data_IF_535665427673
#
_entry.id   IF_535665427673
#
_cell.length_a   1.000
_cell.length_b   1.000
_cell.length_c   1.000
_cell.angle_alpha   90.00
_cell.angle_beta   90.00
_cell.angle_gamma   90.00
#
_symmetry.space_group_name_H-M   'P 1'
#
loop_
_entity.id
_entity.type
_entity.pdbx_description
1 polymer ?
#
# COMPACT_ATOMS: atom_id res chain seq x y z
N UNK A 1 -59.54 47.45 109.82
CA UNK A 1 -58.66 46.02 110.21
C UNK A 1 -58.73 45.01 109.14
N UNK A 2 -60.38 44.37 109.21
CA UNK A 2 -60.56 43.40 108.39
C UNK A 2 -60.39 43.51 107.01
N UNK A 3 -61.04 44.87 106.62
CA UNK A 3 -60.90 45.18 105.17
C UNK A 3 -59.82 45.58 104.54
N UNK A 4 -58.79 46.24 105.36
CA UNK A 4 -57.48 46.11 104.72
C UNK A 4 -56.81 44.98 104.83
N UNK A 5 -57.02 44.26 105.65
CA UNK A 5 -56.57 42.39 105.88
C UNK A 5 -56.52 41.62 104.27
N UNK A 6 -57.97 41.59 104.29
CA UNK A 6 -58.79 41.16 103.08
C UNK A 6 -58.32 41.58 101.74
N UNK A 7 -58.29 43.07 101.89
CA UNK A 7 -57.40 43.98 100.31
C UNK A 7 -56.40 43.63 99.89
N UNK A 8 -55.18 43.01 101.33
CA UNK A 8 -53.99 43.09 100.92
C UNK A 8 -53.56 41.79 100.70
N UNK A 9 -54.67 40.69 101.25
CA UNK A 9 -54.46 39.12 101.16
C UNK A 9 -54.79 39.06 99.71
N UNK A 10 -55.62 39.90 99.13
CA UNK A 10 -56.42 39.27 97.61
C UNK A 10 -55.43 40.18 96.96
N UNK A 11 -55.17 41.20 96.86
CA UNK A 11 -53.84 41.86 96.45
C UNK A 11 -52.92 41.04 95.93
N UNK A 12 -52.28 40.79 97.41
CA UNK A 12 -51.24 39.73 97.29
C UNK A 12 -50.77 38.37 96.70
N UNK A 13 -52.13 37.79 97.01
CA UNK A 13 -52.90 36.38 96.02
C UNK A 13 -52.73 36.36 94.75
N UNK A 14 -53.17 37.79 94.26
CA UNK A 14 -53.70 37.95 93.22
C UNK A 14 -52.14 38.01 92.20
N UNK A 15 -51.41 39.22 92.80
CA UNK A 15 -50.59 39.52 92.32
C UNK A 15 -49.22 38.71 92.32
N UNK A 16 -49.45 37.64 93.16
CA UNK A 16 -47.91 36.63 93.45
C UNK A 16 -48.76 35.67 92.24
N UNK A 17 -49.64 35.02 92.29
CA UNK A 17 -50.37 33.99 91.53
C UNK A 17 -50.63 34.51 89.99
N UNK A 18 -51.19 35.28 89.75
CA UNK A 18 -51.05 36.21 88.85
C UNK A 18 -49.67 36.27 87.79
N UNK A 19 -48.53 37.03 88.40
CA UNK A 19 -47.51 37.37 87.96
C UNK A 19 -46.55 35.51 87.74
N UNK A 20 -46.57 34.88 88.91
CA UNK A 20 -45.72 33.47 88.59
C UNK A 20 -46.83 32.39 87.85
N UNK A 21 -47.71 32.97 87.75
CA UNK A 21 -48.58 31.60 86.85
C UNK A 21 -48.28 32.35 85.52
N UNK A 22 -48.36 33.75 84.78
CA UNK A 22 -48.46 34.33 83.64
C UNK A 22 -46.65 34.42 83.27
N UNK A 23 -46.13 34.49 83.93
CA UNK A 23 -44.43 34.63 84.27
C UNK A 23 -43.78 33.84 83.51
N UNK A 24 -44.36 32.63 84.56
CA UNK A 24 -43.82 30.64 84.33
C UNK A 24 -44.47 30.15 82.93
N UNK A 25 -45.76 30.57 82.91
CA UNK A 25 -46.46 29.80 81.60
C UNK A 25 -45.78 30.21 80.28
N UNK A 26 -45.89 32.05 80.11
CA UNK A 26 -45.47 32.37 79.22
C UNK A 26 -44.02 32.06 79.18
N UNK A 27 -42.98 32.18 80.17
CA UNK A 27 -41.70 32.27 79.88
C UNK A 27 -41.54 30.41 79.43
N UNK A 28 -42.38 30.36 80.14
CA UNK A 28 -42.06 28.40 79.76
C UNK A 28 -42.18 27.96 78.53
N UNK A 29 -43.49 28.46 78.41
CA UNK A 29 -44.60 27.88 77.25
C UNK A 29 -43.71 28.19 76.02
N UNK A 30 -43.45 29.68 76.03
CA UNK A 30 -42.87 30.82 74.52
C UNK A 30 -41.79 30.22 74.55
N UNK A 31 -40.54 30.44 75.75
CA UNK A 31 -39.40 29.57 74.85
C UNK A 31 -39.14 28.03 74.60
N UNK A 32 -39.49 27.56 75.81
CA UNK A 32 -39.74 25.87 75.06
C UNK A 32 -40.12 25.71 73.88
N UNK A 33 -41.37 26.04 73.45
CA UNK A 33 -41.73 26.38 71.98
C UNK A 33 -40.52 26.72 71.45
N UNK A 34 -40.51 27.95 71.23
CA UNK A 34 -39.53 28.79 70.78
C UNK A 34 -38.75 28.06 70.12
N UNK A 35 -37.36 27.78 71.16
CA UNK A 35 -36.47 26.60 71.08
C UNK A 35 -36.99 25.25 70.35
N UNK A 36 -37.61 24.69 70.99
CA UNK A 36 -38.00 23.62 70.42
C UNK A 36 -38.35 23.92 68.61
N UNK A 37 -39.33 24.54 68.69
CA UNK A 37 -39.65 24.08 67.27
C UNK A 37 -38.56 25.15 66.36
N UNK A 38 -38.26 26.09 66.67
CA UNK A 38 -36.78 26.76 66.08
C UNK A 38 -35.39 26.28 65.76
N UNK A 39 -35.44 25.02 66.63
CA UNK A 39 -34.12 24.39 66.94
C UNK A 39 -34.37 23.13 65.56
N UNK A 40 -35.48 22.59 66.02
CA UNK A 40 -36.03 21.30 65.33
C UNK A 40 -36.00 21.69 63.48
N UNK A 41 -36.78 22.47 63.52
CA UNK A 41 -36.87 23.42 61.81
C UNK A 41 -36.03 23.85 61.22
N UNK A 42 -35.18 24.93 62.20
CA UNK A 42 -33.63 25.22 61.52
C UNK A 42 -33.24 23.68 61.64
N UNK A 43 -33.02 23.17 62.45
CA UNK A 43 -31.75 21.58 62.25
C UNK A 43 -32.20 20.60 60.91
N UNK A 44 -33.64 20.36 61.18
CA UNK A 44 -33.98 19.43 60.28
C UNK A 44 -33.89 20.20 58.58
N UNK A 45 -34.94 21.44 58.84
CA UNK A 45 -34.75 21.91 57.36
C UNK A 45 -33.13 21.98 56.36
N UNK A 46 -32.42 22.38 57.73
CA UNK A 46 -30.65 23.46 56.99
C UNK A 46 -30.14 21.92 56.78
N UNK A 47 -30.04 20.45 57.40
CA UNK A 47 -29.80 19.37 57.68
C UNK A 47 -30.12 18.79 56.21
N UNK A 48 -31.09 18.36 55.97
CA UNK A 48 -31.92 18.09 55.08
C UNK A 48 -31.63 18.78 53.61
N UNK A 49 -32.03 20.03 53.80
CA UNK A 49 -31.65 20.69 52.65
C UNK A 49 -29.92 21.14 51.95
N UNK A 50 -29.04 21.02 53.19
CA UNK A 50 -28.13 20.91 52.54
C UNK A 50 -27.28 19.72 52.42
N UNK A 51 -27.35 18.36 53.14
CA UNK A 51 -27.22 17.19 53.00
C UNK A 51 -27.80 16.91 51.69
N UNK A 52 -29.41 16.94 51.28
CA UNK A 52 -30.06 16.58 50.03
C UNK A 52 -29.11 17.31 49.11
N UNK A 53 -29.46 18.45 48.65
CA UNK A 53 -28.92 19.18 48.00
C UNK A 53 -27.66 18.74 47.42
N UNK A 54 -26.65 19.41 48.55
CA UNK A 54 -24.93 19.10 48.16
C UNK A 54 -24.73 17.57 47.27
N UNK A 55 -24.97 16.45 48.35
CA UNK A 55 -25.03 15.58 48.02
C UNK A 55 -25.52 14.89 46.56
N UNK A 56 -26.55 15.48 46.44
CA UNK A 56 -27.50 14.77 45.25
C UNK A 56 -26.88 15.86 43.57
N UNK A 57 -26.79 16.91 44.19
CA UNK A 57 -25.94 17.96 43.11
C UNK A 57 -24.68 17.79 43.12
N UNK A 58 -23.88 17.54 44.09
CA UNK A 58 -22.17 17.24 43.62
C UNK A 58 -22.26 15.81 43.43
N UNK A 59 -22.96 15.09 44.27
CA UNK A 59 -23.20 13.50 43.47
C UNK A 59 -23.31 13.72 41.71
N UNK A 60 -23.86 13.48 41.56
CA UNK A 60 -25.05 13.62 40.38
C UNK A 60 -24.36 14.50 39.52
N UNK A 61 -23.75 15.74 39.39
CA UNK A 61 -22.75 16.63 38.74
C UNK A 61 -21.33 15.79 38.96
N UNK A 62 -20.88 15.37 39.90
CA UNK A 62 -19.48 14.96 39.74
C UNK A 62 -19.52 14.17 39.13
N UNK A 63 -20.70 12.74 39.16
CA UNK A 63 -20.43 11.82 38.77
C UNK A 63 -20.73 11.80 36.66
N UNK A 64 -22.12 12.17 36.67
CA UNK A 64 -22.40 12.44 35.12
C UNK A 64 -21.13 13.47 34.33
N UNK A 65 -20.86 14.88 34.97
CA UNK A 65 -19.82 15.76 34.12
C UNK A 65 -18.06 13.97 34.21
N UNK A 66 -17.93 13.65 34.97
CA UNK A 66 -16.87 12.88 35.74
C UNK A 66 -16.83 11.31 34.10
N UNK A 67 -18.12 10.84 34.70
CA UNK A 67 -18.48 9.59 33.27
C UNK A 67 -18.68 10.36 32.56
N UNK A 68 -19.32 11.05 31.76
CA UNK A 68 -19.60 11.71 30.66
C UNK A 68 -18.13 12.12 29.77
N UNK A 69 -17.55 13.28 29.96
CA UNK A 69 -16.53 13.88 29.56
C UNK A 69 -15.33 12.76 29.58
N UNK A 70 -15.14 12.01 30.61
CA UNK A 70 -14.21 10.75 30.97
C UNK A 70 -14.50 9.87 29.99
N UNK A 71 -15.84 9.27 30.00
CA UNK A 71 -15.54 7.94 28.59
C UNK A 71 -16.10 8.56 27.17
N UNK A 72 -16.80 9.72 27.02
CA UNK A 72 -16.72 10.51 25.86
C UNK A 72 -14.99 10.73 24.93
N UNK A 73 -14.38 11.21 26.05
CA UNK A 73 -13.07 11.96 25.24
C UNK A 73 -12.32 11.26 25.31
N UNK A 74 -12.44 9.66 26.42
CA UNK A 74 -11.43 8.64 26.08
C UNK A 74 -11.38 7.80 25.04
N UNK A 75 -13.03 7.50 25.36
CA UNK A 75 -13.45 6.51 24.13
C UNK A 75 -13.27 7.14 22.38
N UNK A 76 -14.00 8.10 22.29
CA UNK A 76 -13.90 8.77 21.11
C UNK A 76 -12.36 9.11 20.35
N UNK A 77 -11.58 9.75 21.43
CA UNK A 77 -9.92 10.17 21.21
C UNK A 77 -9.49 8.59 20.69
N UNK A 78 -9.45 7.66 21.91
CA UNK A 78 -8.62 6.50 21.65
C UNK A 78 -9.53 5.71 20.29
N UNK A 79 -10.34 5.75 20.57
CA UNK A 79 -11.24 5.32 19.43
C UNK A 79 -10.84 5.95 17.60
N UNK A 80 -11.23 7.53 17.88
CA UNK A 80 -10.32 7.70 16.63
C UNK A 80 -8.92 7.47 16.45
N UNK A 81 -8.11 8.36 17.20
CA UNK A 81 -6.47 7.99 17.14
C UNK A 81 -6.13 6.20 16.68
N UNK A 82 -7.01 5.69 17.43
CA UNK A 82 -6.11 3.94 17.11
C UNK A 82 -6.89 3.77 15.47
N UNK A 83 -8.46 4.13 15.14
CA UNK A 83 -8.48 3.63 13.93
C UNK A 83 -8.32 4.47 12.59
N UNK A 84 -7.68 5.59 13.15
CA UNK A 84 -7.27 6.39 12.16
C UNK A 84 -5.58 6.31 12.21
N UNK A 85 -5.32 5.97 13.03
CA UNK A 85 -3.50 5.97 12.54
C UNK A 85 -3.32 4.39 12.20
N UNK A 86 -4.45 3.41 12.71
CA UNK A 86 -4.23 1.80 12.07
C UNK A 86 -5.04 1.76 10.82
N UNK A 87 -5.41 2.49 10.50
CA UNK A 87 -6.35 2.49 9.12
C UNK A 87 -5.40 3.19 7.96
N UNK A 88 -5.04 4.30 8.45
CA UNK A 88 -3.82 4.99 7.64
C UNK A 88 -2.13 4.29 7.59
N UNK A 89 -1.70 3.78 8.50
CA UNK A 89 -0.52 3.51 8.53
C UNK A 89 -0.93 1.97 7.78
N UNK A 90 -1.60 1.04 7.74
CA UNK A 90 -2.02 -0.68 7.30
C UNK A 90 -2.36 0.03 5.90
N UNK A 91 -3.20 1.00 5.37
CA UNK A 91 -3.58 1.04 3.93
C UNK A 91 -2.07 1.89 3.34
N UNK A 92 -1.57 2.92 3.83
CA UNK A 92 -0.36 3.51 3.39
C UNK A 92 0.52 2.22 3.20
N UNK A 93 0.98 1.86 4.34
CA UNK A 93 2.31 0.77 4.25
C UNK A 93 2.33 -0.44 3.54
N UNK A 94 0.34 -0.67 3.25
CA UNK A 94 0.31 -2.07 2.60
C UNK A 94 0.33 -1.58 0.87
N UNK A 95 -0.51 -0.10 1.03
CA UNK A 95 -0.37 -0.18 -0.66
C UNK A 95 0.68 0.09 -1.44
N UNK A 96 1.80 1.12 -0.44
CA UNK A 96 2.75 1.44 -0.80
C UNK A 96 3.36 0.80 -1.53
N UNK A 97 4.06 -0.36 0.06
CA UNK A 97 4.81 -1.35 -0.78
C UNK A 97 4.20 -1.97 -1.57
N UNK A 98 2.74 -3.04 -1.11
CA UNK A 98 2.59 -3.78 -1.89
C UNK A 98 2.54 -3.09 -3.57
N UNK A 99 2.46 -1.91 -3.75
CA UNK A 99 2.53 -1.71 -5.28
C UNK A 99 4.13 -1.31 -5.94
N UNK A 100 4.72 -0.78 -5.16
CA UNK A 100 6.04 -0.55 -5.01
C UNK A 100 6.80 -1.59 -5.33
N UNK A 101 6.81 -2.46 -4.56
CA UNK A 101 7.22 -4.45 -4.72
C UNK A 101 6.69 -4.96 -6.49
N UNK A 102 5.31 -4.93 -6.25
CA UNK A 102 4.68 -5.37 -7.55
C UNK A 102 5.51 -4.70 -8.55
N UNK A 103 5.36 -3.35 -8.57
CA UNK A 103 5.67 -2.49 -9.43
C UNK A 103 6.97 -2.82 -10.33
N UNK A 104 8.37 -2.99 -9.11
CA UNK A 104 9.36 -3.19 -9.36
C UNK A 104 9.79 -4.73 -9.67
N UNK A 105 9.79 -5.44 -9.17
CA UNK A 105 9.30 -7.18 -9.37
C UNK A 105 9.01 -7.00 -10.79
N UNK A 106 7.65 -6.55 -11.28
CA UNK A 106 6.87 -6.72 -12.44
C UNK A 106 8.09 -5.89 -13.43
N UNK A 107 8.16 -5.12 -13.38
CA UNK A 107 8.96 -4.62 -14.19
C UNK A 107 10.12 -4.79 -14.31
N UNK A 108 11.18 -5.08 -13.36
CA UNK A 108 12.24 -6.09 -13.52
C UNK A 108 12.26 -7.21 -14.25
N UNK A 109 11.57 -8.33 -13.65
CA UNK A 109 11.64 -9.66 -14.47
C UNK A 109 10.79 -9.45 -15.64
N UNK A 110 9.74 -8.55 -15.89
CA UNK A 110 9.18 -8.64 -17.27
C UNK A 110 10.78 -8.18 -17.96
N UNK A 111 11.13 -6.87 -17.94
CA UNK A 111 11.88 -6.04 -18.85
C UNK A 111 13.12 -7.01 -18.88
N UNK A 112 13.78 -7.28 -17.73
CA UNK A 112 15.02 -7.73 -18.25
C UNK A 112 14.75 -9.59 -18.58
N UNK A 113 13.71 -10.74 -17.95
CA UNK A 113 13.80 -11.67 -18.50
C UNK A 113 13.42 -11.99 -19.97
N UNK A 114 12.48 -10.88 -20.33
CA UNK A 114 11.56 -10.72 -21.71
C UNK A 114 12.66 -9.78 -22.82
N UNK A 115 13.15 -8.80 -22.17
CA UNK A 115 14.45 -8.14 -23.70
C UNK A 115 15.43 -8.85 -23.38
N UNK A 116 15.99 -9.40 -22.01
CA UNK A 116 17.09 -10.51 -22.27
C UNK A 116 16.99 -11.87 -22.94
N UNK A 117 15.65 -12.50 -22.36
CA UNK A 117 15.63 -13.74 -23.61
C UNK A 117 15.40 -13.76 -24.68
N UNK A 118 14.04 -12.50 -25.13
CA UNK A 118 13.95 -12.52 -26.25
C UNK A 118 14.88 -11.56 -27.43
N UNK A 119 15.89 -10.85 -26.83
CA UNK A 119 16.67 -10.14 -27.41
C UNK A 119 18.06 -11.01 -28.13
N UNK A 120 18.21 -11.73 -26.74
CA UNK A 120 19.99 -12.66 -26.86
C UNK A 120 19.12 -13.92 -28.02
N UNK A 121 17.82 -14.53 -27.58
CA UNK A 121 17.39 -16.01 -28.44
C UNK A 121 17.64 -15.24 -30.30
N UNK A 122 16.83 -14.07 -30.25
CA UNK A 122 16.35 -13.81 -31.44
C UNK A 122 17.51 -13.34 -32.15
N UNK A 123 18.45 -12.08 -31.49
CA UNK A 123 19.96 -12.33 -32.19
C UNK A 123 20.84 -13.11 -32.35
N UNK A 124 20.58 -14.29 -31.36
CA UNK A 124 21.61 -16.00 -31.52
C UNK A 124 21.11 -16.55 -33.21
N UNK A 125 19.49 -16.65 -32.77
CA UNK A 125 18.80 -17.01 -34.05
C UNK A 125 18.99 -16.40 -35.32
N UNK A 126 18.62 -15.17 -35.51
CA UNK A 126 18.91 -14.33 -36.56
C UNK A 126 20.48 -14.43 -37.23
N UNK A 127 21.39 -14.29 -35.95
CA UNK A 127 23.04 -14.67 -36.44
C UNK A 127 23.23 -16.10 -37.25
N UNK A 128 22.85 -17.06 -36.37
CA UNK A 128 23.28 -18.53 -36.57
C UNK A 128 22.25 -18.54 -38.05
N UNK A 129 20.89 -18.64 -38.17
CA UNK A 129 20.24 -18.52 -39.29
C UNK A 129 20.61 -17.99 -40.52
N UNK A 130 20.92 -16.69 -40.61
CA UNK A 130 21.72 -15.74 -41.15
C UNK A 130 23.36 -16.01 -42.15
N UNK A 131 23.91 -16.64 -40.96
CA UNK A 131 24.78 -17.07 -40.95
C UNK A 131 25.59 -17.97 -41.89
N UNK A 132 24.88 -19.52 -40.87
CA UNK A 132 24.47 -20.62 -41.60
C UNK A 132 24.31 -20.64 -43.45
N UNK A 133 22.92 -19.99 -43.09
CA UNK A 133 22.30 -19.92 -44.55
C UNK A 133 22.94 -19.97 -45.55
N UNK A 134 23.23 -18.04 -45.31
CA UNK A 134 23.92 -17.08 -45.99
C UNK A 134 25.55 -18.01 -46.82
N UNK A 135 25.97 -18.20 -45.56
CA UNK A 135 27.42 -18.96 -45.93
C UNK A 135 27.47 -19.84 -46.17
N UNK A 136 26.55 -21.31 -46.10
CA UNK A 136 26.69 -22.57 -47.08
C UNK A 136 25.62 -22.32 -48.11
N UNK A 137 24.84 -21.81 -48.24
CA UNK A 137 23.90 -21.61 -49.37
C UNK A 137 25.21 -20.56 -50.67
N UNK A 138 25.50 -19.18 -49.90
CA UNK A 138 26.46 -18.74 -50.61
C UNK A 138 27.83 -19.27 -51.09
N UNK A 139 28.37 -19.93 -50.25
CA UNK A 139 29.79 -20.81 -50.49
C UNK A 139 29.03 -22.00 -51.36
N UNK A 140 28.39 -22.94 -50.90
CA UNK A 140 27.99 -24.09 -51.53
C UNK A 140 27.58 -23.82 -53.04
N UNK A 141 26.98 -22.62 -52.86
CA UNK A 141 26.36 -22.06 -54.67
C UNK A 141 27.60 -21.67 -55.60
N UNK A 142 28.06 -20.78 -54.55
CA UNK A 142 28.77 -19.96 -55.38
C UNK A 142 30.23 -20.61 -55.75
N UNK A 143 30.53 -21.86 -54.82
CA UNK A 143 32.07 -22.89 -55.22
C UNK A 143 31.69 -23.98 -56.25
N UNK A 144 30.33 -24.37 -56.39
CA UNK A 144 29.64 -25.43 -56.90
C UNK A 144 29.54 -24.90 -58.71
N UNK A 145 28.68 -23.91 -58.61
CA UNK A 145 28.49 -23.08 -59.75
C UNK A 145 29.70 -22.55 -60.81
N UNK A 146 30.57 -21.70 -59.58
CA UNK A 146 31.76 -21.64 -59.98
C UNK A 146 33.06 -22.51 -60.36
N UNK A 147 33.05 -23.29 -59.69
CA UNK A 147 34.40 -24.69 -59.93
C UNK A 147 33.48 -25.11 -60.79
N UNK A 148 32.66 -25.56 -61.35
CA UNK A 148 31.83 -26.05 -62.29
C UNK A 148 31.74 -25.54 -63.49
N UNK A 149 31.31 -24.74 -63.81
CA UNK A 149 31.24 -23.58 -64.90
C UNK A 149 32.82 -23.54 -65.21
N UNK A 150 33.57 -22.88 -63.97
CA UNK A 150 34.98 -22.91 -64.66
C UNK A 150 35.61 -23.94 -64.91
N UNK A 151 35.79 -24.62 -64.45
CA UNK A 151 36.08 -25.72 -64.80
C UNK A 151 36.09 -26.66 -66.21
N UNK A 152 34.89 -27.03 -65.84
CA UNK A 152 34.34 -27.07 -67.42
C UNK A 152 34.39 -26.26 -68.85
N UNK A 153 33.84 -25.40 -68.80
CA UNK A 153 34.04 -24.48 -69.55
C UNK A 153 35.80 -24.23 -69.94
N UNK A 154 36.15 -23.89 -68.82
CA UNK A 154 37.90 -23.67 -69.28
C UNK A 154 38.65 -25.06 -69.65
N UNK A 155 38.23 -26.39 -69.00
CA UNK A 155 38.89 -27.87 -69.87
C UNK A 155 38.19 -27.58 -70.93
N UNK A 156 36.75 -27.98 -71.02
CA UNK A 156 36.65 -28.35 -72.07
C UNK A 156 37.11 -27.48 -73.21
N UNK A 157 37.10 -26.00 -73.35
CA UNK A 157 37.10 -25.06 -74.24
C UNK A 157 38.51 -25.41 -74.52
N UNK A 158 39.42 -25.10 -73.55
CA UNK A 158 41.02 -25.06 -73.68
C UNK A 158 41.42 -26.25 -73.93
N UNK A 159 40.70 -27.54 -73.50
CA UNK A 159 41.06 -29.08 -73.62
C UNK A 159 40.78 -28.94 -75.80
N UNK A 160 39.30 -29.17 -75.97
CA UNK A 160 39.47 -28.43 -77.33
C UNK A 160 40.10 -27.95 -78.37
N UNK A 161 39.81 -27.27 -78.05
CA UNK A 161 40.75 -25.79 -78.63
C UNK A 161 41.95 -26.55 -78.73
N UNK A 162 42.82 -26.79 -78.14
CA UNK A 162 44.53 -26.95 -77.93
C UNK A 162 44.85 -28.13 -78.55
N UNK A 163 43.43 -29.19 -77.98
CA UNK A 163 43.82 -30.12 -78.99
C UNK A 163 43.37 -30.23 -80.53
N UNK A 164 42.47 -29.94 -81.00
CA UNK A 164 42.12 -29.53 -82.23
C UNK A 164 42.94 -28.92 -82.82
N UNK A 165 43.30 -27.50 -82.44
CA UNK A 165 44.14 -26.55 -83.38
C UNK A 165 44.90 -27.57 -83.33
N UNK A 166 45.67 -28.35 -82.22
CA UNK A 166 47.16 -28.93 -82.38
C UNK A 166 47.30 -30.21 -83.43
N UNK A 167 46.03 -31.21 -82.89
CA UNK A 167 45.91 -32.12 -83.78
C UNK A 167 45.56 -31.82 -85.12
N UNK A 168 44.98 -31.22 -85.65
CA UNK A 168 44.65 -30.78 -86.90
C UNK A 168 45.95 -30.04 -87.44
N UNK A 169 46.54 -28.83 -86.78
CA UNK A 169 47.89 -28.34 -87.65
C UNK A 169 48.47 -29.64 -87.83
N UNK A 170 49.18 -30.25 -87.12
CA UNK A 170 50.06 -31.34 -86.96
C UNK A 170 49.54 -32.48 -88.25
N UNK A 171 48.41 -33.00 -88.02
CA UNK A 171 48.11 -33.83 -89.03
C UNK A 171 48.15 -33.46 -90.19
N UNK A 172 47.27 -31.98 -91.05
CA UNK A 172 47.32 -31.71 -92.02
C UNK A 172 48.72 -30.99 -92.21
N UNK A 173 49.61 -30.92 -91.71
CA UNK A 173 51.05 -30.63 -91.80
C UNK A 173 51.45 -32.05 -92.35
N UNK A 174 51.51 -32.81 -91.80
CA UNK A 174 52.36 -34.41 -91.62
C UNK A 174 51.49 -34.84 -93.01
N UNK A 175 50.23 -34.76 -93.36
CA UNK A 175 49.43 -35.62 -94.54
C UNK A 175 50.00 -34.86 -95.60
N UNK A 176 50.09 -33.07 -95.83
CA UNK A 176 50.08 -32.62 -96.84
C UNK A 176 51.79 -32.66 -97.68
N UNK A 177 52.83 -32.77 -95.97
CA UNK A 177 53.69 -33.25 -96.40
C UNK A 177 54.04 -34.70 -97.07
N UNK A 178 53.57 -35.67 -96.62
CA UNK A 178 53.73 -37.14 -96.87
C UNK A 178 52.72 -36.84 -98.35
N UNK A 179 51.59 -36.29 -98.57
CA UNK A 179 50.87 -36.50 -99.62
C UNK A 179 51.97 -35.77 -100.96
N UNK A 180 52.53 -34.84 -100.78
CA UNK A 180 53.64 -33.90 -101.77
C UNK A 180 54.24 -35.35 -101.95
N UNK A 181 55.38 -35.91 -101.07
CA UNK A 181 56.07 -37.15 -101.30
C UNK A 181 55.81 -38.25 -101.99
N UNK A 182 54.40 -38.52 -101.76
CA UNK A 182 53.77 -39.66 -102.59
C UNK A 182 53.67 -39.54 -103.84
N UNK A 183 52.90 -37.97 -103.64
CA UNK A 183 52.40 -37.63 -105.46
C UNK A 183 53.57 -37.71 -106.27
N UNK A 184 54.63 -37.02 -105.35
CA UNK A 184 56.03 -37.15 -106.20
C UNK A 184 56.41 -38.43 -107.12
N UNK A 185 56.23 -39.22 -106.12
CA UNK A 185 56.86 -40.95 -106.26
C UNK A 185 55.42 -41.68 -107.23
N UNK A 186 54.36 -41.09 -107.82
CA UNK A 186 53.40 -41.59 -108.38
C UNK A 186 53.60 -41.33 -109.75
N UNK A 187 54.64 -40.09 -109.85
CA UNK A 187 54.15 -39.47 -111.63
C UNK A 187 55.50 -40.03 -111.79
N UNK A 188 56.48 -40.60 -111.22
CA UNK A 188 57.91 -41.25 -112.13
C UNK A 188 58.24 -42.66 -112.51
N UNK A 189 56.69 -43.06 -112.94
CA UNK A 189 56.73 -44.33 -112.96
C UNK A 189 55.57 -44.27 -114.45
#
# INVERSE_FOLDING_TARGET
>A
MHAYINTYIHTYIHTYIHTYIHTYIHTYINTYIHICIHAYMHTCIHAYIHTYIHTYIHTYIHTYIHTYIHTYIHTYIHTYIHTYIHTYIHTYIHTYIHKYIHACIHTYIHTYIHTYIHTCMHTYMHAYMHTYIHTYIHTYIHTYIHTYIHTYIHTYIHTYIHTYIHTYIHTSYIHTYIHNHACIHTTLR
#
